data_IF_026035110297
#
_entry.id   IF_026035110297
#
_cell.length_a   1.000
_cell.length_b   1.000
_cell.length_c   1.000
_cell.angle_alpha   90.00
_cell.angle_beta   90.00
_cell.angle_gamma   90.00
#
_symmetry.space_group_name_H-M   'P 1'
#
loop_
_entity.id
_entity.type
_entity.pdbx_description
1 polymer ?
#
# COMPACT_ATOMS: atom_id res chain seq x y z
N UNK A 1 28.22 24.23 -11.70
CA UNK A 1 28.21 24.39 -10.27
C UNK A 1 27.35 23.08 -9.65
N UNK A 2 27.64 22.56 -8.96
CA UNK A 2 28.85 22.42 -8.13
C UNK A 2 28.74 20.42 -8.17
N UNK A 3 29.12 20.28 -8.36
CA UNK A 3 29.20 18.01 -8.09
C UNK A 3 29.57 18.26 -6.63
N UNK A 4 28.45 18.00 -5.71
CA UNK A 4 28.92 16.93 -4.39
C UNK A 4 28.74 15.59 -4.28
N UNK A 5 29.42 14.89 -3.95
CA UNK A 5 30.40 13.51 -4.26
C UNK A 5 30.01 13.28 -2.84
N UNK A 6 29.04 11.99 -2.09
CA UNK A 6 29.13 12.29 -0.79
C UNK A 6 29.64 10.64 -0.64
N UNK A 7 30.78 10.14 0.11
CA UNK A 7 31.86 9.05 0.02
C UNK A 7 30.46 8.11 0.43
N UNK A 8 30.63 6.47 -0.44
CA UNK A 8 30.07 5.57 0.07
C UNK A 8 31.13 4.90 1.56
N UNK A 9 30.19 5.27 2.33
CA UNK A 9 29.91 4.25 3.75
C UNK A 9 29.44 2.61 3.85
N UNK A 10 30.24 2.49 3.75
CA UNK A 10 29.78 0.96 3.60
C UNK A 10 29.40 0.34 4.86
N UNK A 11 28.33 0.34 5.22
CA UNK A 11 27.14 0.10 6.31
C UNK A 11 26.91 -1.45 5.83
N UNK A 12 27.60 -2.36 6.62
CA UNK A 12 26.86 -3.89 6.94
C UNK A 12 25.69 -4.00 7.07
N UNK A 13 24.55 -4.29 5.63
CA UNK A 13 23.14 -4.28 5.43
C UNK A 13 22.96 -5.59 5.78
N UNK A 14 22.69 -5.96 6.92
CA UNK A 14 22.03 -6.88 7.63
C UNK A 14 21.30 -7.42 6.35
N UNK A 15 20.56 -8.47 6.31
CA UNK A 15 19.46 -9.49 5.56
C UNK A 15 18.35 -8.53 6.00
N UNK A 16 18.16 -7.15 5.63
CA UNK A 16 16.43 -6.89 6.10
C UNK A 16 15.74 -7.19 5.42
N UNK A 17 14.84 -7.62 6.49
CA UNK A 17 13.14 -7.98 6.31
C UNK A 17 12.38 -7.73 5.29
N UNK A 18 13.06 -7.49 4.24
CA UNK A 18 12.00 -7.33 2.89
C UNK A 18 11.16 -7.98 2.53
N UNK A 19 10.52 -9.24 3.33
CA UNK A 19 9.71 -10.20 3.58
C UNK A 19 8.37 -9.80 5.00
N UNK A 20 8.83 -8.76 5.43
CA UNK A 20 7.36 -8.62 6.14
C UNK A 20 5.96 -8.40 6.24
N UNK A 21 6.09 -7.61 5.28
CA UNK A 21 4.33 -7.48 5.51
C UNK A 21 3.46 -7.92 4.71
N UNK A 22 3.58 -8.59 3.39
CA UNK A 22 3.11 -9.61 2.86
C UNK A 22 2.76 -10.38 3.80
N UNK A 23 3.73 -11.59 4.05
CA UNK A 23 3.44 -12.50 5.61
C UNK A 23 2.74 -12.21 6.53
N UNK A 24 2.99 -10.55 6.95
CA UNK A 24 1.90 -10.07 8.12
C UNK A 24 0.16 -10.02 7.85
N UNK A 25 0.38 -9.73 6.21
CA UNK A 25 -0.84 -9.61 5.85
C UNK A 25 -1.47 -11.30 5.72
N UNK A 26 -0.75 -12.02 5.34
CA UNK A 26 -1.17 -13.27 5.18
C UNK A 26 -1.54 -13.89 6.14
N UNK A 27 -0.68 -13.70 7.50
CA UNK A 27 -0.69 -14.40 9.09
C UNK A 27 -2.31 -13.63 9.45
N UNK A 28 -2.70 -12.39 9.66
CA UNK A 28 -3.69 -11.73 9.48
C UNK A 28 -4.62 -12.40 9.21
N UNK A 29 -5.22 -12.72 7.92
CA UNK A 29 -5.29 -13.44 7.17
C UNK A 29 -6.01 -14.84 7.30
N UNK A 30 -4.73 -15.44 8.16
CA UNK A 30 -5.14 -16.60 8.43
C UNK A 30 -5.36 -16.59 9.89
N UNK A 31 -5.76 -15.90 10.39
CA UNK A 31 -6.21 -15.47 12.07
C UNK A 31 -7.70 -15.33 11.94
N UNK A 32 -8.09 -14.78 10.22
CA UNK A 32 -9.40 -13.89 10.18
C UNK A 32 -9.71 -12.69 10.59
N UNK A 33 -8.51 -12.19 11.30
CA UNK A 33 -8.67 -10.55 11.83
C UNK A 33 -8.79 -9.52 10.76
N UNK A 34 -8.84 -9.66 8.88
CA UNK A 34 -8.49 -9.18 8.06
C UNK A 34 -9.55 -10.05 6.91
N UNK A 35 -10.43 -8.98 5.42
CA UNK A 35 -10.92 -9.54 5.23
C UNK A 35 -10.02 -9.55 3.34
N UNK A 36 -10.31 -11.11 3.07
CA UNK A 36 -9.01 -10.69 1.45
C UNK A 36 -8.65 -10.08 0.11
N UNK A 37 -7.81 -9.61 0.51
CA UNK A 37 -7.33 -8.31 -0.80
C UNK A 37 -8.45 -8.88 -1.80
N UNK A 38 -8.50 -9.73 -2.40
CA UNK A 38 -9.56 -10.31 -3.58
C UNK A 38 -10.66 -9.79 -3.15
N UNK A 39 -11.68 -9.33 -2.06
CA UNK A 39 -13.03 -9.24 -1.82
C UNK A 39 -12.71 -7.14 -1.31
N UNK A 40 -11.71 -7.03 -1.17
CA UNK A 40 -11.38 -5.57 -1.33
C UNK A 40 -11.40 -4.47 -2.31
N UNK A 41 -10.54 -5.88 -3.27
CA UNK A 41 -9.96 -5.40 -4.73
C UNK A 41 -11.88 -5.11 -5.55
N UNK A 42 -12.68 -6.26 -5.49
CA UNK A 42 -13.75 -6.65 -5.80
C UNK A 42 -14.57 -5.41 -5.64
N UNK A 43 -14.75 -4.78 -4.63
CA UNK A 43 -15.24 -3.31 -4.42
C UNK A 43 -15.19 -2.37 -5.26
N UNK A 44 -13.61 -1.83 -4.85
CA UNK A 44 -12.96 -0.75 -5.07
C UNK A 44 -12.68 -0.78 -6.83
N UNK A 45 -12.72 -1.62 -7.43
CA UNK A 45 -12.98 -2.05 -9.27
C UNK A 45 -14.30 -1.77 -9.34
N UNK A 46 -15.87 -2.10 -8.72
CA UNK A 46 -16.52 -1.95 -8.95
C UNK A 46 -17.07 -0.46 -8.68
N UNK A 47 -16.94 0.45 -8.20
CA UNK A 47 -17.00 1.97 -7.65
C UNK A 47 -16.11 3.00 -8.06
N UNK A 48 -14.75 2.92 -9.02
CA UNK A 48 -13.45 3.33 -9.28
C UNK A 48 -13.66 2.81 -10.56
N UNK A 49 -13.74 4.28 -11.31
CA UNK A 49 -13.08 3.89 -12.88
C UNK A 49 -11.71 3.49 -13.08
N UNK A 50 -10.78 3.14 -12.83
CA UNK A 50 -9.56 2.56 -12.90
C UNK A 50 -8.80 1.53 -13.13
N UNK A 51 -7.58 1.42 -12.80
CA UNK A 51 -6.24 0.43 -12.95
C UNK A 51 -5.82 0.21 -11.53
N UNK A 52 -6.02 -0.90 -10.82
CA UNK A 52 -5.06 -1.07 -9.21
C UNK A 52 -3.42 -1.33 -9.70
N UNK A 53 -2.38 -0.32 -9.26
CA UNK A 53 -1.49 -0.46 -10.08
C UNK A 53 -0.30 -0.86 -8.84
N UNK A 54 -0.67 -0.35 -7.68
CA UNK A 54 -0.11 -1.04 -6.35
C UNK A 54 -0.94 -1.24 -5.25
N UNK A 55 -0.63 -2.74 -4.57
CA UNK A 55 -1.48 -2.42 -3.55
C UNK A 55 -0.23 -3.09 -2.01
N UNK A 56 -0.03 -1.97 -1.03
CA UNK A 56 0.56 -2.50 -0.14
C UNK A 56 -0.10 -2.82 1.36
N UNK A 57 0.73 -3.11 2.55
CA UNK A 57 -0.15 -3.83 3.11
C UNK A 57 0.71 -2.82 5.04
N UNK A 58 -0.18 -2.05 5.61
CA UNK A 58 0.79 -1.64 6.92
C UNK A 58 -0.33 -1.95 7.95
N UNK A 59 0.31 -1.64 9.27
CA UNK A 59 -0.25 -2.24 10.30
C UNK A 59 0.09 -0.87 11.40
N UNK A 60 -0.47 0.12 11.75
CA UNK A 60 -0.68 1.52 12.43
C UNK A 60 -0.98 1.11 13.90
N UNK A 61 -1.28 1.46 14.91
CA UNK A 61 -1.44 1.26 16.11
C UNK A 61 -2.83 0.44 16.24
N UNK A 62 -2.29 -0.48 15.67
CA UNK A 62 -3.29 -1.97 15.78
C UNK A 62 -4.34 -1.80 15.17
N UNK A 63 -4.31 -0.93 13.72
CA UNK A 63 -5.12 -0.96 12.60
C UNK A 63 -4.47 -1.44 11.60
N UNK A 64 -5.09 -2.31 10.81
CA UNK A 64 -4.66 -3.25 9.59
C UNK A 64 -5.18 -2.41 8.23
N UNK A 65 -4.25 -1.56 7.72
CA UNK A 65 -4.69 -0.73 6.40
C UNK A 65 -3.90 -1.28 5.10
N UNK A 66 -5.11 -1.42 4.11
CA UNK A 66 -4.53 -1.89 2.94
C UNK A 66 -4.37 -0.25 2.31
N UNK A 67 -3.40 -0.04 1.65
CA UNK A 67 -2.78 1.09 0.66
C UNK A 67 -3.47 0.56 -0.88
N UNK A 68 -3.89 1.49 -1.34
CA UNK A 68 -4.09 0.93 -2.88
C UNK A 68 -4.39 1.90 -4.09
N UNK A 69 -3.28 2.14 -4.83
CA UNK A 69 -2.73 3.19 -5.56
C UNK A 69 -3.50 2.51 -6.71
N UNK A 70 -3.76 3.50 -7.92
CA UNK A 70 -5.03 3.53 -8.87
C UNK A 70 -4.41 4.18 -10.11
N UNK A 71 -4.07 3.85 -10.76
CA UNK A 71 -4.09 4.85 -12.19
C UNK A 71 -5.42 4.91 -13.12
N UNK A 72 -6.19 6.20 -12.63
CA UNK A 72 -7.30 6.53 -13.57
C UNK A 72 -7.31 6.74 -14.95
N UNK A 73 -8.94 6.24 -15.70
CA UNK A 73 -8.71 6.68 -16.82
C UNK A 73 -8.65 7.98 -17.56
N UNK A 74 -8.86 8.78 -16.68
CA UNK A 74 -7.83 10.35 -16.82
C UNK A 74 -6.25 10.76 -16.62
N UNK A 75 -5.91 9.81 -16.39
CA UNK A 75 -4.09 9.68 -15.65
C UNK A 75 -3.82 10.12 -14.51
N UNK A 76 -4.65 10.80 -14.10
CA UNK A 76 -4.08 10.82 -12.67
C UNK A 76 -4.07 9.14 -11.66
N UNK A 77 -3.26 9.79 -10.55
CA UNK A 77 -3.16 8.30 -9.82
C UNK A 77 -3.84 8.74 -8.41
N UNK A 78 -5.00 7.98 -7.99
CA UNK A 78 -5.34 7.38 -6.61
C UNK A 78 -4.86 6.84 -5.87
N UNK A 79 -4.86 7.39 -4.47
CA UNK A 79 -4.32 6.53 -3.18
C UNK A 79 -5.74 6.32 -2.39
N UNK A 80 -5.54 5.04 -2.21
CA UNK A 80 -6.92 4.69 -0.96
C UNK A 80 -6.62 4.14 0.33
N UNK A 81 -6.88 4.97 0.97
CA UNK A 81 -6.52 4.07 2.74
C UNK A 81 -7.68 3.50 3.00
N UNK A 82 -7.67 1.86 3.18
CA UNK A 82 -8.62 1.04 3.81
C UNK A 82 -8.72 -0.16 4.90
N UNK A 83 -9.73 0.33 5.69
CA UNK A 83 -9.51 -0.43 6.99
C UNK A 83 -9.45 -1.96 6.45
N UNK A 84 -8.55 -3.01 6.56
CA UNK A 84 -8.33 -4.14 6.08
C UNK A 84 -9.60 -5.05 6.29
N UNK A 85 -10.42 -5.03 7.96
CA UNK A 85 -11.23 -5.63 8.90
C UNK A 85 -12.58 -5.51 8.27
N UNK A 86 -12.77 -4.39 7.52
CA UNK A 86 -14.23 -3.92 7.24
C UNK A 86 -14.61 -3.73 5.64
N UNK A 87 -12.86 -3.37 5.18
CA UNK A 87 -13.15 -2.86 4.02
C UNK A 87 -13.74 -1.44 3.58
N UNK A 88 -13.90 -0.95 4.38
CA UNK A 88 -14.09 0.44 4.52
C UNK A 88 -13.22 1.60 4.08
N UNK A 89 -13.33 2.63 3.04
CA UNK A 89 -12.49 3.97 2.57
C UNK A 89 -12.37 4.42 3.30
N UNK A 90 -11.08 4.77 4.23
CA UNK A 90 -10.94 5.65 5.38
C UNK A 90 -10.07 6.83 4.98
N UNK A 91 -9.83 7.16 3.69
CA UNK A 91 -9.24 7.97 3.39
C UNK A 91 -8.95 8.01 1.55
N UNK A 92 -8.93 9.00 1.29
CA UNK A 92 -8.43 8.76 -0.55
C UNK A 92 -7.67 10.38 -1.17
N UNK A 93 -6.65 9.96 -1.76
CA UNK A 93 -5.50 11.57 -2.11
C UNK A 93 -5.33 11.03 -3.22
N UNK A 94 -5.37 12.23 -4.11
CA UNK A 94 -5.08 12.29 -5.44
C UNK A 94 -3.86 12.37 -5.36
N UNK A 95 -2.49 12.01 -5.55
CA UNK A 95 -1.40 12.42 -6.13
C UNK A 95 -1.04 13.41 -7.21
N UNK A 96 -0.87 14.89 -6.54
CA UNK A 96 -0.62 15.93 -7.86
C UNK A 96 0.46 15.85 -7.99
N UNK A 97 1.17 15.60 -9.60
CA UNK A 97 2.26 15.78 -10.10
C UNK A 97 2.47 17.28 -9.77
N UNK A 98 3.16 17.91 -8.58
CA UNK A 98 4.00 19.15 -8.53
C UNK A 98 5.39 19.22 -9.36
#
# INVERSE_FOLDING_TARGET
MKHLILPFVCLLALPAAADSDQDRARDALARGEILPLSTILARIEADVAGRVIEVDYDEDDGRFIYEIEMLLFDGRLLELEIDAQTGVIIDSEYEDDD
#
